data_IF_080608931837
#
_entry.id   IF_080608931837
#
_cell.length_a   1.000
_cell.length_b   1.000
_cell.length_c   1.000
_cell.angle_alpha   90.00
_cell.angle_beta   90.00
_cell.angle_gamma   90.00
#
_symmetry.space_group_name_H-M   'P 1'
#
loop_
_entity.id
_entity.type
_entity.pdbx_description
1 polymer ?
#
# COMPACT_ATOMS: atom_id res chain seq x y z
N UNK A 1 12.39 -5.53 -1.17
CA UNK A 1 10.52 -5.95 -1.33
C UNK A 1 10.70 -6.71 -0.10
N UNK A 2 9.37 -6.65 0.43
CA UNK A 2 8.62 -7.48 1.75
C UNK A 2 7.49 -8.51 1.14
N UNK A 3 7.24 -8.97 -0.26
CA UNK A 3 6.42 -9.89 -0.58
C UNK A 3 7.15 -10.86 -1.12
N UNK A 4 6.54 -11.52 -2.13
CA UNK A 4 6.92 -12.70 -2.58
C UNK A 4 7.47 -12.68 -3.66
N UNK A 5 9.24 -13.23 -4.25
CA UNK A 5 9.80 -13.30 -5.24
C UNK A 5 9.74 -14.75 -5.60
N UNK A 6 9.73 -15.69 -4.89
CA UNK A 6 9.46 -16.82 -6.05
C UNK A 6 8.49 -17.87 -4.96
N UNK A 7 8.55 -19.22 -5.04
CA UNK A 7 7.37 -20.15 -4.42
C UNK A 7 8.00 -20.55 -3.04
N UNK A 8 8.87 -20.37 -2.47
CA UNK A 8 9.99 -20.48 -1.29
C UNK A 8 9.24 -19.51 -0.56
N UNK A 9 9.32 -18.69 -0.54
CA UNK A 9 8.87 -17.30 0.16
C UNK A 9 7.42 -17.41 0.84
N UNK A 10 7.52 -16.68 1.92
CA UNK A 10 6.46 -16.95 2.97
C UNK A 10 5.25 -16.76 2.16
N UNK A 11 4.45 -17.82 2.11
CA UNK A 11 2.86 -16.99 1.12
C UNK A 11 2.25 -16.10 1.72
N UNK A 12 2.08 -15.22 0.79
CA UNK A 12 0.68 -14.32 0.90
C UNK A 12 -0.38 -13.97 -0.08
N UNK A 13 -1.95 -13.89 -0.17
CA UNK A 13 -2.52 -13.21 -0.35
C UNK A 13 -3.03 -11.72 -0.93
N UNK A 14 -3.63 -11.34 -1.47
CA UNK A 14 -3.77 -10.19 -1.62
C UNK A 14 -4.50 -9.27 -0.47
N UNK A 15 -5.44 -10.38 0.18
CA UNK A 15 -5.61 -9.66 1.77
C UNK A 15 -4.78 -9.67 2.36
N UNK A 16 -3.53 -10.77 2.53
CA UNK A 16 -2.45 -10.09 3.74
C UNK A 16 -1.82 -8.81 2.86
N UNK A 17 -1.73 -8.54 1.69
CA UNK A 17 -0.86 -7.17 1.06
C UNK A 17 -1.99 -6.43 1.92
N UNK A 18 -2.86 -6.70 1.84
CA UNK A 18 -3.95 -5.15 2.72
C UNK A 18 -3.44 -4.62 4.15
N UNK A 19 -3.27 -6.12 5.03
CA UNK A 19 -2.68 -6.27 6.28
C UNK A 19 -1.34 -5.47 6.39
N UNK A 20 -0.29 -6.02 5.81
CA UNK A 20 1.12 -5.40 5.51
C UNK A 20 1.12 -4.25 5.38
N UNK A 21 0.36 -3.61 4.22
CA UNK A 21 1.09 -2.45 3.93
C UNK A 21 0.35 -1.42 4.61
N UNK A 22 -0.57 -1.81 5.67
CA UNK A 22 -1.38 -1.09 6.22
C UNK A 22 -0.65 -0.94 7.58
N UNK A 23 0.00 -1.91 8.25
CA UNK A 23 0.91 -1.57 8.80
C UNK A 23 2.39 -0.65 8.59
N UNK A 24 2.77 -0.88 7.75
CA UNK A 24 3.74 -0.48 7.15
C UNK A 24 3.98 1.23 6.80
N UNK A 25 2.54 1.66 6.16
CA UNK A 25 2.15 2.37 6.14
C UNK A 25 2.47 3.62 7.39
N UNK A 26 1.28 3.18 8.08
CA UNK A 26 0.76 3.98 9.28
C UNK A 26 1.77 3.91 10.05
N UNK A 27 2.80 3.03 10.28
CA UNK A 27 3.75 3.07 11.30
C UNK A 27 4.86 3.71 10.85
N UNK A 28 5.00 4.31 9.22
CA UNK A 28 5.92 4.94 8.74
C UNK A 28 7.23 4.10 8.52
N UNK A 29 6.88 2.97 8.53
CA UNK A 29 8.35 2.02 7.95
C UNK A 29 8.39 2.04 6.52
N UNK A 30 7.53 2.43 5.94
CA UNK A 30 7.52 3.42 4.62
C UNK A 30 6.80 4.39 4.44
N UNK A 31 7.53 5.39 3.24
CA UNK A 31 6.36 6.40 2.72
C UNK A 31 5.51 6.55 1.53
N UNK A 32 5.90 4.28 0.86
CA UNK A 32 5.01 4.39 -0.37
C UNK A 32 4.80 2.84 -0.64
N UNK A 33 3.61 1.96 -1.15
CA UNK A 33 4.06 0.22 -1.21
C UNK A 33 3.32 0.79 -2.62
N UNK A 34 4.17 -0.32 -3.19
CA UNK A 34 3.63 -0.51 -4.57
C UNK A 34 3.77 -2.41 -4.38
N UNK A 35 3.01 -2.55 -5.09
CA UNK A 35 1.83 -3.90 -4.73
C UNK A 35 1.37 -4.65 -5.74
N UNK A 36 0.08 -5.65 -5.81
CA UNK A 36 -0.42 -6.06 -6.82
C UNK A 36 -0.97 -7.37 -6.35
N UNK A 37 -1.64 -7.96 -6.99
CA UNK A 37 -2.21 -9.46 -7.55
C UNK A 37 -2.56 -10.12 -8.83
N UNK A 38 -3.03 -10.82 -9.07
CA UNK A 38 -3.11 -11.36 -10.79
C UNK A 38 -4.21 -10.45 -11.65
N UNK A 39 -5.44 -10.08 -10.85
CA UNK A 39 -5.94 -8.67 -11.66
C UNK A 39 -5.34 -7.02 -11.12
N UNK A 40 -4.82 -6.90 -9.87
CA UNK A 40 -4.67 -5.93 -8.81
C UNK A 40 -5.65 -5.34 -8.79
N UNK A 41 -6.69 -6.08 -8.80
CA UNK A 41 -8.28 -5.39 -8.07
C UNK A 41 -8.22 -6.24 -6.43
N UNK A 42 -8.04 -7.48 -6.52
CA UNK A 42 -8.36 -8.03 -4.70
C UNK A 42 -7.28 -7.22 -4.20
N UNK A 43 -6.03 -6.69 -4.27
CA UNK A 43 -5.17 -5.71 -3.69
C UNK A 43 -5.32 -4.61 -3.26
N UNK A 44 -6.18 -3.74 -4.52
CA UNK A 44 -6.93 -2.85 -4.26
C UNK A 44 -7.45 -2.89 -3.42
N UNK A 45 -8.61 -3.30 -3.20
CA UNK A 45 -9.38 -3.51 -2.58
C UNK A 45 -9.10 -3.43 -1.10
N UNK A 46 -8.35 -4.59 -0.62
CA UNK A 46 -8.05 -4.84 0.27
C UNK A 46 -7.06 -3.58 1.15
N UNK A 47 -6.34 -2.45 0.62
CA UNK A 47 -5.48 -2.17 0.92
C UNK A 47 -6.46 -0.69 1.11
N UNK A 48 -7.37 -0.54 0.49
CA UNK A 48 -8.12 0.41 0.59
C UNK A 48 -9.29 0.45 2.08
N UNK A 49 -9.29 -0.77 2.42
CA UNK A 49 -9.82 -1.35 3.94
C UNK A 49 -9.63 -0.47 5.03
N UNK A 50 -8.34 -0.06 4.65
CA UNK A 50 -7.60 0.26 6.23
C UNK A 50 -7.65 1.69 5.89
N UNK A 51 -7.62 1.99 7.17
CA UNK A 51 -7.63 4.09 7.44
C UNK A 51 -5.55 4.30 7.11
N UNK A 52 -5.30 5.35 6.42
CA UNK A 52 -4.40 5.87 6.22
C UNK A 52 -3.60 5.49 5.02
N UNK A 53 -4.47 4.32 4.00
CA UNK A 53 -3.50 4.16 2.87
C UNK A 53 -4.93 4.69 1.73
N UNK A 54 -4.15 4.82 0.68
CA UNK A 54 -4.66 5.55 -0.22
C UNK A 54 -4.35 4.70 -1.72
N UNK A 55 -4.61 4.07 -2.18
CA UNK A 55 -4.34 2.70 -3.53
C UNK A 55 -4.98 3.18 -4.60
N UNK A 56 -4.28 3.18 -5.37
CA UNK A 56 -4.85 3.22 -7.21
C UNK A 56 -4.39 2.26 -7.43
N UNK A 57 -5.38 2.23 -8.61
CA UNK A 57 -5.09 0.72 -9.64
C UNK A 57 -4.28 1.34 -10.80
N UNK A 58 -3.23 0.75 -11.38
CA UNK A 58 -2.24 0.88 -12.16
C UNK A 58 -2.12 -0.15 -13.14
N UNK A 59 -1.98 0.55 -14.46
CA UNK A 59 -1.96 -0.53 -15.32
C UNK A 59 -0.70 0.20 -16.40
N UNK A 60 -0.90 1.49 -16.83
CA UNK A 60 0.42 2.34 -17.43
C UNK A 60 0.65 3.22 -16.73
N UNK A 61 2.22 3.71 -17.51
CA UNK A 61 2.97 5.26 -16.88
C UNK A 61 2.14 6.53 -16.68
N UNK A 62 1.23 6.50 -16.96
CA UNK A 62 -0.28 7.92 -17.34
C UNK A 62 -1.00 7.55 -15.93
N UNK A 63 -1.05 6.50 -15.19
CA UNK A 63 -2.00 6.27 -14.30
C UNK A 63 -1.01 6.78 -12.86
N UNK A 64 -0.32 6.01 -12.92
CA UNK A 64 1.03 6.83 -12.01
C UNK A 64 1.58 7.85 -11.93
N UNK A 65 1.41 9.02 -12.88
CA UNK A 65 1.57 9.73 -12.70
C UNK A 65 0.34 10.75 -12.21
N UNK A 66 -0.37 10.57 -12.96
CA UNK A 66 -2.01 11.42 -12.52
C UNK A 66 -2.44 10.72 -11.13
N UNK A 67 -2.15 9.68 -10.52
CA UNK A 67 -2.26 9.34 -9.03
C UNK A 67 -1.38 10.03 -8.45
N UNK A 68 -0.22 10.40 -8.18
CA UNK A 68 0.47 10.92 -8.11
C UNK A 68 0.33 12.53 -7.61
N UNK A 69 -0.04 12.75 -8.78
CA UNK A 69 -0.25 14.71 -9.08
C UNK A 69 -0.95 14.78 -8.73
N UNK A 70 -2.42 14.07 -8.89
CA UNK A 70 -3.97 14.72 -8.40
C UNK A 70 -4.99 13.93 -7.08
N UNK A 71 -4.34 12.80 -6.83
CA UNK A 71 -4.75 11.73 -5.50
C UNK A 71 -3.86 12.18 -4.40
N UNK A 72 -2.94 12.05 -5.08
CA UNK A 72 -1.54 12.34 -3.88
C UNK A 72 -1.52 11.29 -2.72
N UNK A 73 -1.75 10.21 -3.91
CA UNK A 73 -2.14 8.58 -2.76
C UNK A 73 -0.48 8.01 -2.01
N UNK A 74 -1.09 6.79 -2.00
CA UNK A 74 0.32 6.35 -1.28
C UNK A 74 0.78 4.69 -0.96
N UNK A 75 -0.20 4.42 -2.06
CA UNK A 75 -0.05 3.15 -2.41
C UNK A 75 -0.28 2.75 -4.09
N UNK A 76 0.30 2.10 -4.60
CA UNK A 76 -0.34 1.66 -6.32
C UNK A 76 -0.29 0.01 -6.05
N UNK A 77 -1.63 -0.48 -6.61
CA UNK A 77 -1.84 -1.66 -7.13
C UNK A 77 -2.42 -2.14 -8.36
N UNK A 78 -1.10 -2.78 -8.81
CA UNK A 78 -0.72 -3.62 -10.19
C UNK A 78 -1.32 -4.60 -10.21
N UNK A 79 -1.63 -4.89 -11.57
CA UNK A 79 -1.93 -6.50 -12.21
C UNK A 79 -1.16 -7.24 -12.76
N UNK A 80 -0.56 -8.34 -12.09
CA UNK A 80 0.84 -9.18 -12.43
C UNK A 80 0.36 -10.51 -13.00
N UNK A 81 -0.71 -10.87 -13.01
CA UNK A 81 -1.18 -12.04 -14.55
C UNK A 81 -2.15 -11.26 -15.57
N UNK A 82 -2.30 -10.12 -15.68
CA UNK A 82 -3.24 -9.12 -16.50
C UNK A 82 -2.62 -8.18 -17.27
N UNK A 83 -2.29 -8.19 -19.11
CA UNK A 83 -1.71 -7.34 -19.69
C UNK A 83 0.04 -7.33 -19.27
N UNK A 84 0.46 -8.19 -19.06
CA UNK A 84 1.76 -8.73 -18.77
C UNK A 84 2.17 -9.87 -20.03
N UNK A 85 2.97 -9.63 -21.66
CA UNK A 85 3.43 -9.70 -22.32
C UNK A 85 4.44 -9.12 -22.68
N UNK A 86 5.20 -9.39 -23.91
CA UNK A 86 6.24 -8.43 -24.82
C UNK A 86 6.28 -7.15 -23.99
N UNK A 87 7.43 -6.69 -23.63
CA UNK A 87 7.94 -5.26 -23.14
C UNK A 87 7.17 -4.96 -21.79
N UNK A 88 6.42 -5.95 -21.10
CA UNK A 88 6.00 -5.63 -19.59
C UNK A 88 7.13 -5.49 -18.55
N UNK A 89 8.32 -5.57 -18.60
CA UNK A 89 9.35 -4.90 -17.98
C UNK A 89 9.28 -3.52 -18.27
N UNK A 90 9.51 -3.21 -19.30
CA UNK A 90 9.60 -1.58 -20.09
C UNK A 90 8.45 -1.18 -19.45
N UNK A 91 7.02 -1.67 -19.49
CA UNK A 91 5.68 -0.60 -18.67
C UNK A 91 6.07 -0.76 -17.49
N UNK A 92 6.75 -1.67 -16.67
CA UNK A 92 6.94 -1.74 -15.20
C UNK A 92 7.46 -0.38 -14.69
N UNK A 93 8.97 -0.37 -15.88
CA UNK A 93 9.94 0.49 -15.62
C UNK A 93 9.48 1.85 -15.39
N UNK A 94 8.62 2.15 -16.41
CA UNK A 94 7.83 3.62 -16.75
C UNK A 94 6.87 4.08 -15.98
N UNK A 95 5.94 2.95 -15.12
CA UNK A 95 5.17 3.68 -14.45
C UNK A 95 6.35 3.32 -12.97
N UNK A 96 7.26 2.99 -12.69
CA UNK A 96 7.89 3.13 -11.24
C UNK A 96 8.36 4.77 -11.96
N UNK A 97 9.16 5.05 -12.66
CA UNK A 97 9.86 6.14 -13.39
C UNK A 97 8.36 7.30 -12.89
N UNK A 98 7.32 7.17 -13.46
CA UNK A 98 6.33 8.02 -12.74
C UNK A 98 5.88 8.43 -11.98
N UNK A 99 5.82 7.25 -11.00
CA UNK A 99 5.31 7.21 -9.85
C UNK A 99 5.89 8.20 -8.92
N UNK A 100 7.31 8.13 -9.01
CA UNK A 100 8.25 8.98 -8.71
C UNK A 100 8.77 10.08 -9.20
N UNK A 101 8.14 10.11 -10.15
CA UNK A 101 8.68 11.73 -11.03
C UNK A 101 8.31 13.61 -10.17
N UNK A 102 9.62 13.54 -9.68
CA UNK A 102 9.09 14.43 -8.65
C UNK A 102 8.33 14.88 -7.47
N UNK A 103 8.10 16.19 -7.29
CA UNK A 103 6.90 15.80 -5.80
C UNK A 103 5.51 15.85 -6.15
N UNK A 104 4.98 15.09 -5.14
CA UNK A 104 3.14 14.59 -5.48
C UNK A 104 2.37 16.02 -5.31
N UNK A 105 1.80 15.90 -5.54
CA UNK A 105 0.14 17.02 -5.51
C UNK A 105 1.01 18.05 -5.82
N UNK A 106 1.53 18.39 -7.49
CA UNK A 106 1.57 19.26 -8.18
C UNK A 106 0.55 19.87 -8.86
N UNK A 107 -0.51 18.31 -8.54
CA UNK A 107 -1.76 19.13 -9.99
C UNK A 107 -1.51 18.28 -11.14
N UNK A 108 -2.62 18.27 -12.15
CA UNK A 108 -2.87 18.36 -12.89
C UNK A 108 -3.86 18.83 -13.69
N UNK A 109 -4.06 19.31 -15.30
CA UNK A 109 -3.65 20.12 -14.98
C UNK A 109 -2.60 21.07 -13.74
N UNK A 110 -1.76 22.20 -14.00
CA UNK A 110 -1.07 22.54 -12.77
C UNK A 110 -1.60 23.65 -12.45
N UNK A 111 -3.21 24.07 -12.89
CA UNK A 111 -3.95 25.18 -12.40
C UNK A 111 -4.86 24.47 -11.62
N UNK A 112 -5.13 23.45 -11.38
CA UNK A 112 -6.14 22.43 -10.75
C UNK A 112 -5.25 22.34 -9.30
N UNK A 113 -4.23 22.52 -8.80
CA UNK A 113 -3.47 21.94 -7.76
C UNK A 113 -4.24 22.36 -6.47
N UNK A 114 -4.27 23.31 -6.05
CA UNK A 114 -5.14 23.66 -4.53
C UNK A 114 -6.59 22.66 -4.72
N UNK A 115 -7.04 23.04 -5.87
CA UNK A 115 -8.62 22.25 -5.87
C UNK A 115 -8.68 20.76 -5.63
N UNK A 116 -7.48 19.95 -6.58
CA UNK A 116 -7.17 18.39 -6.36
C UNK A 116 -6.70 18.18 -4.71
N UNK A 117 -5.70 18.79 -4.34
CA UNK A 117 -5.19 18.59 -2.46
C UNK A 117 -5.84 18.80 -1.40
N UNK A 118 -7.28 19.94 -2.40
CA UNK A 118 -8.25 20.11 -0.90
C UNK A 118 -9.09 18.64 -1.29
N UNK A 119 -9.26 18.27 -2.11
CA UNK A 119 -10.43 17.04 -2.37
C UNK A 119 -9.62 16.09 -1.79
N UNK A 120 -8.27 16.18 -2.43
CA UNK A 120 -7.36 14.81 -1.57
C UNK A 120 -7.39 14.84 0.24
N UNK A 121 -7.22 16.13 0.77
CA UNK A 121 -7.56 16.10 2.65
C UNK A 121 -8.96 15.80 3.21
N UNK A 122 -9.95 15.99 2.08
CA UNK A 122 -11.43 15.91 2.35
C UNK A 122 -11.80 14.03 2.19
N UNK A 123 -11.23 13.86 1.07
CA UNK A 123 -11.23 12.10 1.13
C UNK A 123 -10.45 11.53 1.96
N UNK A 124 -9.20 11.83 2.53
CA UNK A 124 -8.90 11.73 3.55
C UNK A 124 -9.40 11.66 5.24
N UNK A 125 -10.07 12.43 5.03
CA UNK A 125 -11.01 13.03 6.55
C UNK A 125 -12.05 12.44 6.82
N UNK A 126 -12.87 11.70 5.40
CA UNK A 126 -13.60 11.19 5.89
C UNK A 126 -13.80 9.51 5.60
N UNK A 127 -12.34 9.29 5.24
CA UNK A 127 -11.99 7.98 5.59
C UNK A 127 -11.82 7.95 6.76
N UNK A 128 -10.82 8.36 7.41
CA UNK A 128 -10.64 8.16 9.17
C UNK A 128 -12.12 8.42 9.79
N UNK A 129 -12.84 9.18 9.25
CA UNK A 129 -14.44 9.07 9.90
C UNK A 129 -15.32 7.82 10.14
N UNK A 130 -14.95 7.43 8.64
CA UNK A 130 -15.64 6.07 8.47
C UNK A 130 -14.94 4.77 9.07
N UNK A 131 -13.72 5.19 9.04
CA UNK A 131 -12.92 3.64 9.70
C UNK A 131 -12.50 3.44 11.19
N UNK A 132 -12.34 2.33 11.86
CA UNK A 132 -11.97 2.39 12.81
C UNK A 132 -10.56 2.53 12.87
N UNK A 133 -9.65 2.91 14.18
CA UNK A 133 -8.73 3.57 14.51
C UNK A 133 -7.44 2.03 14.11
N UNK A 134 -6.63 2.14 13.32
CA UNK A 134 -5.73 0.96 12.76
C UNK A 134 -5.56 0.06 14.18
N UNK A 135 -5.41 0.39 15.16
CA UNK A 135 -4.93 -0.53 15.97
C UNK A 135 -6.18 -1.71 16.69
N UNK A 136 -7.82 -0.86 16.37
CA UNK A 136 -8.54 -1.21 16.86
C UNK A 136 -9.27 -1.97 15.79
N UNK A 137 -9.17 -1.94 14.43
CA UNK A 137 -8.90 -3.01 12.68
C UNK A 137 -8.42 -4.07 13.73
N UNK A 138 -6.89 -3.88 13.85
CA UNK A 138 -5.88 -4.91 13.77
C UNK A 138 -6.62 -5.94 15.30
N UNK A 139 -6.75 -5.31 15.95
CA UNK A 139 -7.56 -5.99 17.39
C UNK A 139 -8.63 -7.05 16.78
N UNK A 140 -9.55 -6.37 16.03
CA UNK A 140 -10.83 -6.98 15.90
C UNK A 140 -10.92 -8.47 14.11
N UNK A 141 -9.75 -8.30 13.72
CA UNK A 141 -9.24 -9.24 13.04
C UNK A 141 -8.85 -10.50 13.15
N UNK A 142 -8.93 -11.85 12.80
CA UNK A 142 -8.66 -12.77 12.91
C UNK A 142 -7.03 -12.52 13.52
N UNK A 143 -6.84 -13.42 14.34
CA UNK A 143 -5.24 -13.53 14.86
C UNK A 143 -4.12 -14.01 14.35
N UNK A 144 -5.09 -15.40 13.39
CA UNK A 144 -4.66 -16.31 12.64
C UNK A 144 -4.19 -15.78 11.76
N UNK A 145 -5.15 -15.50 11.18
CA UNK A 145 -4.68 -14.40 9.43
C UNK A 145 -3.76 -12.96 10.09
N UNK A 146 -3.61 -12.66 11.22
CA UNK A 146 -2.37 -11.54 10.96
C UNK A 146 -1.44 -12.10 11.27
N UNK A 147 -1.31 -13.35 11.77
CA UNK A 147 0.06 -14.04 12.23
C UNK A 147 0.34 -14.42 10.82
N UNK A 148 -0.36 -15.18 9.60
CA UNK A 148 -0.27 -15.55 8.63
C UNK A 148 0.40 -14.26 7.25
N UNK A 149 -0.24 -13.24 7.48
CA UNK A 149 -0.04 -11.88 7.43
C UNK A 149 1.52 -11.53 7.68
N UNK A 150 2.11 -11.64 8.78
CA UNK A 150 3.03 -10.73 9.30
C UNK A 150 4.48 -11.81 9.79
N UNK A 151 3.83 -13.26 9.39
CA UNK A 151 5.16 -14.37 9.62
C UNK A 151 6.36 -13.87 8.80
N UNK A 152 6.39 -13.62 7.70
CA UNK A 152 7.38 -13.59 6.44
C UNK A 152 8.36 -12.46 7.25
N UNK A 153 9.84 -13.15 7.21
CA UNK A 153 11.08 -12.27 7.45
C UNK A 153 11.53 -11.13 6.90
N UNK A 154 11.14 -11.30 5.41
CA UNK A 154 11.16 -9.73 4.66
C UNK A 154 10.41 -8.63 5.40
N UNK A 155 9.15 -8.76 5.93
CA UNK A 155 8.08 -8.08 6.04
C UNK A 155 9.32 -7.27 7.77
N UNK A 156 9.05 -8.44 8.44
CA UNK A 156 9.63 -8.47 9.99
C UNK A 156 10.74 -7.60 10.27
N UNK A 157 11.66 -7.95 9.07
CA UNK A 157 13.09 -7.37 9.12
C UNK A 157 12.40 -5.89 8.58
N UNK A 158 11.47 -5.59 7.56
CA UNK A 158 11.50 -4.07 7.31
C UNK A 158 10.69 -3.23 8.15
N UNK A 159 9.82 -3.94 8.68
CA UNK A 159 8.94 -3.30 10.03
C UNK A 159 9.52 -3.07 10.97
N UNK A 160 10.42 -3.92 11.79
CA UNK A 160 11.01 -3.71 13.14
C UNK A 160 12.18 -2.67 13.05
N UNK A 161 13.04 -2.98 11.75
CA UNK A 161 13.95 -1.87 11.77
C UNK A 161 13.80 -0.27 11.36
N UNK A 162 12.45 -0.01 11.13
CA UNK A 162 12.17 1.14 10.15
C UNK A 162 10.68 1.75 10.74
N UNK A 163 10.10 1.08 11.55
CA UNK A 163 8.62 1.70 12.25
C UNK A 163 9.35 2.38 13.51
N UNK A 164 8.52 3.64 13.52
CA UNK A 164 8.15 4.80 13.79
C UNK A 164 7.37 4.40 15.49
N UNK A 165 6.61 3.80 15.16
CA UNK A 165 4.80 3.33 16.16
C UNK A 165 5.59 2.36 16.94
N UNK A 166 5.69 2.64 18.36
CA UNK A 166 6.43 1.74 19.30
C UNK A 166 5.11 1.02 19.95
N UNK A 167 4.32 1.23 19.84
CA UNK A 167 2.35 1.09 20.03
C UNK A 167 2.25 -0.51 19.14
N UNK A 168 2.55 0.09 17.90
CA UNK A 168 2.18 -0.87 16.93
C UNK A 168 3.07 -2.30 17.01
N UNK A 169 4.46 -1.52 17.35
CA UNK A 169 5.92 -2.60 17.29
C UNK A 169 5.29 -3.67 18.62
N UNK A 170 5.13 -3.01 19.75
CA UNK A 170 4.79 -3.71 20.72
C UNK A 170 3.45 -5.14 20.35
N UNK A 171 2.39 -4.43 19.58
CA UNK A 171 1.27 -5.36 19.64
C UNK A 171 1.81 -6.32 18.44
N UNK A 172 2.50 -6.43 17.82
CA UNK A 172 2.77 -7.15 16.59
C UNK A 172 4.14 -7.97 17.32
N UNK A 173 4.90 -7.99 18.05
CA UNK A 173 5.79 -8.45 18.77
C UNK A 173 4.72 -9.85 19.61
N UNK A 174 4.18 -9.03 20.56
CA UNK A 174 3.00 -10.08 20.95
C UNK A 174 2.43 -10.53 20.37
N UNK A 175 1.67 -10.94 19.24
CA UNK A 175 1.11 -11.21 18.32
C UNK A 175 1.78 -12.79 17.63
N UNK A 176 2.98 -12.13 17.35
CA UNK A 176 3.81 -13.41 16.42
C UNK A 176 4.24 -14.18 17.83
N UNK A 177 4.74 -13.88 18.97
CA UNK A 177 4.88 -14.90 20.43
C UNK A 177 4.55 -15.73 20.60
N UNK A 178 3.06 -15.87 20.44
CA UNK A 178 1.97 -16.44 20.75
C UNK A 178 1.47 -17.14 19.86
#
# INVERSE_FOLDING_TARGET
NVGMCDDNDHRLTYVHLGIISAILLNSRSVDFVITGCGTGQGALMALNTFPGVTCGYCIEPTDAYLFAQVNNGNALSLPFAKGFGWGAELNMRYIFEKAFDGEKGLGYPAERRESQNANAIILSNMKEAVSKPLMDALQAIDPELLKQALGGEKFQKCFFNNSKDKELVNYVKNLLDR
#
